data_IF_688694836209
#
_entry.id   IF_688694836209
#
_cell.length_a   1.000
_cell.length_b   1.000
_cell.length_c   1.000
_cell.angle_alpha   90.00
_cell.angle_beta   90.00
_cell.angle_gamma   90.00
#
_symmetry.space_group_name_H-M   'P 1'
#
loop_
_entity.id
_entity.type
_entity.pdbx_description
1 polymer ?
#
# COMPACT_ATOMS: atom_id res chain seq x y z
N UNK A 1 -5.68 -22.39 -24.64
CA UNK A 1 -5.52 -21.53 -23.56
C UNK A 1 -6.67 -21.55 -23.38
N UNK A 2 -6.36 -21.96 -21.32
CA UNK A 2 -7.78 -21.63 -20.65
C UNK A 2 -7.70 -19.78 -20.28
N UNK A 3 -9.11 -19.46 -21.01
CA UNK A 3 -9.48 -17.92 -20.51
C UNK A 3 -9.23 -17.55 -19.33
N UNK A 4 -8.33 -16.79 -18.94
CA UNK A 4 -8.23 -15.65 -17.74
C UNK A 4 -9.46 -15.43 -17.89
N UNK A 5 -9.89 -15.69 -16.61
CA UNK A 5 -11.64 -15.20 -16.08
C UNK A 5 -11.11 -13.47 -16.06
N UNK A 6 -11.77 -12.89 -17.08
CA UNK A 6 -10.96 -11.40 -16.57
C UNK A 6 -11.91 -11.11 -15.22
N UNK A 7 -10.47 -10.29 -14.78
CA UNK A 7 -10.88 -9.47 -13.53
C UNK A 7 -12.10 -9.39 -13.01
N UNK A 8 -12.76 -9.56 -11.74
CA UNK A 8 -13.89 -8.96 -11.96
C UNK A 8 -13.64 -7.70 -12.23
N UNK A 9 -15.41 -7.13 -12.38
CA UNK A 9 -15.30 -5.80 -13.36
C UNK A 9 -15.19 -5.22 -11.67
N UNK A 10 -14.59 -4.54 -11.85
CA UNK A 10 -14.08 -3.74 -10.23
C UNK A 10 -14.60 -2.25 -10.70
N UNK A 11 -16.14 -1.89 -10.39
CA UNK A 11 -17.18 -0.73 -10.20
C UNK A 11 -16.17 0.49 -9.75
N UNK A 12 -15.06 1.02 -10.17
CA UNK A 12 -14.42 2.01 -9.89
C UNK A 12 -15.35 2.90 -9.34
N UNK A 13 -16.29 3.28 -9.62
CA UNK A 13 -17.63 4.60 -9.14
C UNK A 13 -17.78 3.57 -7.20
N UNK A 14 -17.65 2.76 -7.21
CA UNK A 14 -18.28 1.58 -5.68
C UNK A 14 -16.33 1.99 -5.28
N UNK A 15 -15.62 3.16 -5.41
CA UNK A 15 -14.76 3.57 -4.58
C UNK A 15 -15.31 3.99 -2.97
N UNK A 16 -15.15 2.64 -2.47
CA UNK A 16 -15.45 3.06 -0.56
C UNK A 16 -14.38 4.22 -0.73
N UNK A 17 -15.63 5.33 -0.26
CA UNK A 17 -14.89 6.59 0.84
C UNK A 17 -13.31 6.17 1.20
N UNK A 18 -12.21 6.87 1.57
CA UNK A 18 -10.65 6.71 1.99
C UNK A 18 -11.12 6.20 3.05
N UNK A 19 -10.87 4.98 3.39
CA UNK A 19 -10.71 4.47 5.01
C UNK A 19 -9.32 4.56 5.41
N UNK A 20 -9.21 5.52 6.75
CA UNK A 20 -8.29 5.85 7.46
C UNK A 20 -7.53 4.22 7.94
N UNK A 21 -6.20 3.91 7.81
CA UNK A 21 -6.24 2.55 7.82
C UNK A 21 -6.32 2.02 9.56
N UNK A 22 -6.47 1.00 9.86
CA UNK A 22 -6.35 0.38 11.56
C UNK A 22 -5.07 0.30 11.37
N UNK A 23 -4.48 0.85 12.73
CA UNK A 23 -3.03 1.02 13.13
C UNK A 23 -2.65 -0.39 13.26
N UNK A 24 -1.57 -1.09 13.15
CA UNK A 24 -0.87 -2.25 13.39
C UNK A 24 -0.15 -2.29 14.53
N UNK A 25 0.14 -1.45 15.26
CA UNK A 25 0.40 -1.36 16.72
C UNK A 25 2.14 -1.46 16.48
N UNK A 26 2.52 -1.20 15.32
CA UNK A 26 3.83 -1.13 15.43
C UNK A 26 4.60 -0.18 14.69
N UNK A 27 5.21 1.09 15.60
CA UNK A 27 5.49 2.14 15.32
C UNK A 27 6.15 2.44 14.15
N UNK A 28 7.29 1.81 13.65
CA UNK A 28 7.72 1.66 12.36
C UNK A 28 6.80 1.48 11.61
N UNK A 29 5.80 0.29 11.22
CA UNK A 29 4.80 0.13 10.07
C UNK A 29 3.98 0.98 10.21
N UNK A 30 3.51 1.66 11.19
CA UNK A 30 2.70 2.78 11.11
C UNK A 30 3.06 4.08 10.23
N UNK A 31 4.36 4.52 10.88
CA UNK A 31 4.86 5.35 10.34
C UNK A 31 4.77 5.39 8.64
N UNK A 32 5.58 4.19 8.32
CA UNK A 32 5.18 3.91 7.03
C UNK A 32 4.44 4.40 6.57
N UNK A 33 3.37 3.47 6.86
CA UNK A 33 1.54 3.78 6.23
C UNK A 33 1.34 4.96 6.09
N UNK A 34 1.42 5.69 7.52
CA UNK A 34 1.33 7.13 7.07
C UNK A 34 1.89 8.28 6.13
N UNK A 35 2.87 7.72 5.38
CA UNK A 35 3.25 8.20 4.09
C UNK A 35 2.28 8.65 3.18
N UNK A 36 1.97 7.02 2.56
CA UNK A 36 0.98 6.61 1.94
C UNK A 36 -0.18 8.19 1.78
N UNK A 37 -0.69 8.62 2.77
CA UNK A 37 -1.50 10.22 2.73
C UNK A 37 -0.68 11.25 1.48
N UNK A 38 0.42 10.88 1.40
CA UNK A 38 1.18 11.95 0.58
C UNK A 38 0.48 11.95 -0.88
N UNK A 39 0.34 10.24 -0.93
CA UNK A 39 -0.22 10.15 -2.54
C UNK A 39 -1.57 11.07 -2.89
N UNK A 40 -2.17 10.84 -1.90
CA UNK A 40 -3.79 12.06 -2.31
C UNK A 40 -3.12 13.18 -3.04
N UNK A 41 -3.54 13.86 -4.58
CA UNK A 41 -3.54 14.19 -5.36
C UNK A 41 -2.03 14.75 -6.22
N UNK A 42 -1.48 13.77 -5.51
CA UNK A 42 -0.05 13.58 -6.09
C UNK A 42 -0.51 12.98 -7.34
N UNK A 43 1.14 13.03 -8.74
CA UNK A 43 0.88 12.91 -10.09
C UNK A 43 1.00 10.91 -9.72
N UNK A 44 -0.04 10.31 -10.84
CA UNK A 44 0.25 8.71 -10.79
C UNK A 44 1.29 8.18 -11.39
N UNK A 45 2.62 9.08 -12.10
CA UNK A 45 3.87 8.65 -12.30
C UNK A 45 4.59 8.50 -11.07
N UNK A 46 4.18 9.14 -9.83
CA UNK A 46 4.86 9.67 -8.50
C UNK A 46 4.81 8.49 -7.74
N UNK A 47 3.44 7.95 -8.01
CA UNK A 47 2.75 6.83 -7.15
C UNK A 47 3.92 5.94 -6.68
N UNK A 48 4.48 4.92 -8.16
CA UNK A 48 5.31 4.27 -8.19
C UNK A 48 6.19 4.51 -7.40
N UNK A 49 6.76 5.34 -7.30
CA UNK A 49 8.15 5.73 -6.43
C UNK A 49 7.99 5.50 -5.05
N UNK A 50 7.17 5.94 -4.43
CA UNK A 50 6.41 5.74 -3.12
C UNK A 50 5.97 4.80 -2.60
N UNK A 51 5.23 3.54 -3.86
CA UNK A 51 4.94 2.27 -3.33
C UNK A 51 6.48 1.53 -3.03
N UNK A 52 7.41 1.52 -3.87
CA UNK A 52 8.42 1.06 -3.95
C UNK A 52 9.64 1.19 -2.57
N UNK A 53 9.49 2.45 -2.18
CA UNK A 53 10.16 2.56 -1.20
C UNK A 53 9.64 2.40 -0.13
N UNK A 54 8.02 2.39 0.21
CA UNK A 54 7.56 1.92 1.43
C UNK A 54 7.16 0.43 1.27
N UNK A 55 7.35 -0.14 0.26
CA UNK A 55 7.41 -1.50 0.18
C UNK A 55 8.88 -1.89 0.37
N UNK A 56 9.56 -1.54 0.72
CA UNK A 56 11.18 -1.73 0.83
C UNK A 56 11.84 -1.49 2.87
N UNK A 57 10.85 -0.16 3.01
CA UNK A 57 10.34 -0.28 4.48
C UNK A 57 10.13 -1.02 4.87
N UNK A 58 8.60 -1.78 4.51
CA UNK A 58 8.04 -2.96 5.30
C UNK A 58 9.19 -3.42 5.90
N UNK A 59 9.49 -4.42 4.28
CA UNK A 59 10.25 -5.47 4.14
C UNK A 59 11.50 -5.42 5.08
N UNK A 60 12.21 -4.29 5.61
CA UNK A 60 13.34 -4.02 6.48
C UNK A 60 12.79 -4.46 7.83
N UNK A 61 11.68 -4.31 8.25
CA UNK A 61 10.57 -4.03 9.67
C UNK A 61 10.79 -6.00 9.45
N UNK A 62 10.13 -6.53 8.25
CA UNK A 62 9.88 -7.70 9.01
C UNK A 62 10.67 -8.65 8.78
N UNK A 63 12.05 -8.30 8.12
CA UNK A 63 13.42 -8.98 8.27
C UNK A 63 13.83 -9.30 9.61
N UNK A 64 14.19 -7.38 9.97
CA UNK A 64 14.16 -7.47 11.68
C UNK A 64 13.83 -8.12 12.43
N UNK A 65 12.32 -8.49 12.36
CA UNK A 65 11.23 -8.88 13.32
C UNK A 65 11.35 -10.67 13.42
N UNK A 66 11.89 -11.03 12.10
CA UNK A 66 11.91 -12.47 11.92
C UNK A 66 13.54 -12.53 12.00
N UNK A 67 14.95 -11.67 12.27
CA UNK A 67 15.87 -11.87 12.71
C UNK A 67 15.84 -12.05 14.48
N UNK A 68 14.98 -11.67 14.81
CA UNK A 68 15.12 -11.79 16.57
C UNK A 68 14.78 -12.81 17.00
#
# INVERSE_FOLDING_TARGET
>A
MPENPGAPDVDLDDRAAPVSPTPTGHDDVDALLAELGSLAGAPVAEHVAVFERLHLGLRGVLDATTAG
#
